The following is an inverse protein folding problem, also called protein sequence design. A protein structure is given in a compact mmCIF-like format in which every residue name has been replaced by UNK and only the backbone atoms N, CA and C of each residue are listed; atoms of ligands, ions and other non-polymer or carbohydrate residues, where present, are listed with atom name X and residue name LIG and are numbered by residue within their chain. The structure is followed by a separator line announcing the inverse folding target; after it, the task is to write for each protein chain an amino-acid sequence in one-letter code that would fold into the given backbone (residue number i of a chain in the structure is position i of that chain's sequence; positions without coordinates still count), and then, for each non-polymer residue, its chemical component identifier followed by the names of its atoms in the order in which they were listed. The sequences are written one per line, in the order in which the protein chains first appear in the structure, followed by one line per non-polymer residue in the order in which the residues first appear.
data_IF_081962222795
#
_entry.id   IF_081962222795
#
_cell.length_a   1.000
_cell.length_b   1.000
_cell.length_c   1.000
_cell.angle_alpha   90.00
_cell.angle_beta   90.00
_cell.angle_gamma   90.00
#
_symmetry.space_group_name_H-M   'P 1'
#
loop_
_entity.id
_entity.type
_entity.pdbx_description
1 polymer ?
#
# COMPACT_ATOMS: atom_id res chain seq x y z
N UNK A 1 25.76 5.46 16.82
CA UNK A 1 24.66 3.72 16.96
C UNK A 1 24.21 3.50 15.78
N UNK A 2 24.11 2.63 15.12
CA UNK A 2 23.61 2.25 13.34
C UNK A 2 22.92 1.59 13.79
N UNK A 3 21.49 2.12 13.95
CA UNK A 3 20.00 1.59 13.85
C UNK A 3 20.15 1.31 12.29
N UNK A 4 19.49 -0.41 12.15
CA UNK A 4 20.14 -1.13 11.36
C UNK A 4 18.43 -1.07 10.56
N UNK A 5 18.25 0.32 10.13
CA UNK A 5 16.86 0.04 8.94
C UNK A 5 16.86 -0.82 7.78
N UNK A 6 15.90 -1.87 7.90
CA UNK A 6 15.65 -3.12 7.58
C UNK A 6 14.48 -2.33 6.05
N UNK A 7 15.29 -2.96 4.67
CA UNK A 7 15.13 -2.62 3.29
C UNK A 7 14.01 -3.71 2.97
N UNK A 8 12.90 -3.11 2.74
CA UNK A 8 11.48 -4.41 2.81
C UNK A 8 11.56 -4.96 1.14
N UNK A 9 11.67 -6.36 1.53
CA UNK A 9 12.18 -7.66 0.39
C UNK A 9 10.67 -8.01 -0.22
N UNK A 10 9.62 -6.86 0.00
CA UNK A 10 8.29 -7.91 -0.63
C UNK A 10 7.48 -6.44 -1.51
N UNK A 11 6.39 -6.20 -2.42
CA UNK A 11 5.43 -5.94 -3.22
C UNK A 11 5.60 -4.41 -3.01
N UNK A 12 6.67 -3.38 -3.71
CA UNK A 12 7.22 -2.01 -3.46
C UNK A 12 6.10 -1.08 -4.29
N UNK A 13 5.65 -0.51 -4.09
CA UNK A 13 4.32 0.80 -5.14
C UNK A 13 5.58 0.94 -6.03
N UNK A 14 5.73 0.86 -7.35
CA UNK A 14 6.25 1.91 -8.29
C UNK A 14 5.18 2.74 -9.30
N UNK A 15 5.80 4.23 -9.40
CA UNK A 15 5.28 4.74 -10.37
C UNK A 15 3.19 4.67 -10.22
N UNK A 16 2.76 4.71 -8.98
CA UNK A 16 2.00 5.35 -8.48
C UNK A 16 1.42 6.34 -8.44
N UNK A 17 0.12 6.85 -8.43
CA UNK A 17 -0.06 8.51 -8.39
C UNK A 17 -0.11 8.70 -6.83
N UNK A 18 -0.63 9.87 -6.46
CA UNK A 18 -0.42 10.36 -5.24
C UNK A 18 -1.66 9.67 -4.49
N UNK A 19 -2.37 9.73 -4.57
CA UNK A 19 -3.65 9.39 -3.96
C UNK A 19 -4.05 7.55 -3.37
N UNK A 20 -2.91 6.99 -4.05
CA UNK A 20 -2.55 5.94 -3.36
C UNK A 20 -1.85 5.59 -3.06
N UNK A 21 -1.31 6.91 -1.66
CA UNK A 21 -0.36 6.96 -0.62
C UNK A 21 -1.02 7.68 0.87
N UNK A 22 -0.45 7.41 1.50
CA UNK A 22 -0.63 8.64 2.64
C UNK A 22 0.79 9.33 2.77
N UNK A 23 0.86 10.06 3.68
CA UNK A 23 1.74 11.16 3.34
C UNK A 23 1.95 11.61 4.72
N UNK A 24 3.15 11.92 5.97
CA UNK A 24 3.82 12.52 6.72
C UNK A 24 3.43 14.42 6.31
N UNK A 25 3.16 15.00 6.32
CA UNK A 25 3.12 16.93 6.73
C UNK A 25 2.73 17.48 7.67
N UNK A 26 3.62 18.42 7.54
CA UNK A 26 3.40 19.81 8.89
C UNK A 26 2.14 20.53 8.61
N UNK A 27 1.38 20.30 9.66
CA UNK A 27 -0.10 21.31 10.05
C UNK A 27 0.48 22.19 11.26
N UNK A 28 0.06 23.44 11.10
CA UNK A 28 -0.60 24.00 12.66
C UNK A 28 1.05 24.02 13.29
N UNK A 29 2.39 23.57 12.90
CA UNK A 29 3.59 23.12 13.46
C UNK A 29 3.70 22.06 13.76
N UNK A 30 2.94 21.08 13.70
CA UNK A 30 2.63 19.54 14.28
C UNK A 30 3.45 18.86 12.75
N UNK A 31 3.86 17.39 12.98
CA UNK A 31 3.78 16.53 11.98
C UNK A 31 2.57 15.80 12.26
N UNK A 32 1.95 15.54 11.19
CA UNK A 32 0.21 14.86 10.72
C UNK A 32 0.60 14.13 10.00
N UNK A 33 -0.71 13.07 10.08
CA UNK A 33 -0.69 11.72 8.49
C UNK A 33 -2.12 13.09 7.89
N UNK A 34 -1.38 12.53 7.03
CA UNK A 34 -2.56 13.44 5.82
C UNK A 34 -2.53 12.03 4.38
N UNK A 35 -3.75 12.38 3.66
CA UNK A 35 -4.26 11.87 2.41
C UNK A 35 -4.50 12.61 1.53
N UNK A 36 -4.18 12.56 0.16
CA UNK A 36 -4.41 12.86 -1.12
C UNK A 36 -5.69 12.60 -1.58
N UNK A 37 -6.84 13.34 -1.07
CA UNK A 37 -7.96 13.07 -1.68
C UNK A 37 -8.97 13.78 -2.68
N UNK A 38 -9.02 13.62 -3.97
CA UNK A 38 -10.10 13.98 -5.06
C UNK A 38 -11.16 13.54 -4.88
N UNK A 39 -12.20 14.51 -4.74
CA UNK A 39 -13.75 14.96 -4.44
C UNK A 39 -14.19 14.73 -5.83
N UNK A 40 -15.64 14.27 -6.24
CA UNK A 40 -16.26 15.08 -7.02
C UNK A 40 -16.01 16.52 -7.32
N UNK A 41 -16.02 16.68 -8.98
CA UNK A 41 -15.86 18.14 -10.02
C UNK A 41 -14.26 18.75 -9.48
N UNK A 42 -12.76 17.58 -9.64
CA UNK A 42 -11.66 17.95 -9.84
C UNK A 42 -11.30 18.36 -8.74
N UNK A 43 -11.62 18.50 -7.53
CA UNK A 43 -11.41 19.05 -6.19
C UNK A 43 -10.52 18.13 -5.70
N UNK A 44 -8.92 18.85 -5.46
CA UNK A 44 -8.07 18.07 -4.26
C UNK A 44 -8.21 18.70 -2.58
N UNK A 45 -8.23 17.54 -2.39
CA UNK A 45 -8.33 17.74 -0.91
C UNK A 45 -7.26 16.99 -0.12
N UNK A 46 -6.63 17.82 1.10
CA UNK A 46 -5.47 17.47 1.80
C UNK A 46 -6.22 17.10 3.60
N UNK A 47 -6.79 16.12 3.71
CA UNK A 47 -7.38 15.80 4.92
C UNK A 47 -6.42 15.22 5.49
N UNK A 48 -6.14 15.84 7.50
CA UNK A 48 -4.95 15.54 7.96
C UNK A 48 -5.70 14.94 9.16
N UNK A 49 -4.60 13.84 9.99
CA UNK A 49 -5.06 13.17 11.46
C UNK A 49 -3.89 13.60 12.19
N UNK A 50 -4.20 14.23 13.16
CA UNK A 50 -3.17 13.88 14.25
C UNK A 50 -3.14 12.88 15.52
N UNK A 51 -4.05 11.78 15.21
CA UNK A 51 -4.64 11.03 16.43
C UNK A 51 -3.02 9.30 16.01
N UNK A 52 -2.20 9.90 15.37
CA UNK A 52 -1.07 9.12 14.86
C UNK A 52 0.16 9.07 15.06
N UNK A 53 0.52 9.90 16.18
CA UNK A 53 1.76 10.26 16.58
C UNK A 53 3.33 9.29 16.37
N UNK A 54 2.62 8.32 16.86
CA UNK A 54 3.41 6.92 16.94
C UNK A 54 3.95 6.33 15.34
N UNK A 55 3.14 6.42 14.29
CA UNK A 55 3.22 6.11 13.08
C UNK A 55 3.98 7.37 12.35
N UNK A 56 3.72 8.67 12.79
CA UNK A 56 4.46 10.04 12.44
C UNK A 56 5.60 9.73 12.55
N UNK A 57 6.28 9.14 14.35
CA UNK A 57 7.80 9.30 14.32
C UNK A 57 8.48 8.33 13.98
N UNK A 58 7.56 6.98 13.36
CA UNK A 58 8.37 5.47 12.75
C UNK A 58 8.86 6.36 11.32
N UNK A 59 7.81 6.87 10.44
CA UNK A 59 8.00 7.28 9.26
C UNK A 59 9.04 8.54 9.24
N UNK A 60 8.67 9.69 10.19
CA UNK A 60 10.00 10.63 10.46
C UNK A 60 11.42 10.05 10.24
N UNK A 61 11.62 9.20 11.64
CA UNK A 61 12.75 8.75 11.86
C UNK A 61 13.31 8.06 10.62
N UNK A 62 13.36 7.37 9.69
CA UNK A 62 13.67 6.73 8.45
C UNK A 62 14.09 7.80 7.52
N UNK A 63 12.95 9.29 7.28
CA UNK A 63 12.68 9.94 6.41
C UNK A 63 14.24 10.56 7.31
N UNK A 64 14.26 10.97 8.46
CA UNK A 64 15.31 11.80 8.80
C UNK A 64 16.74 11.39 8.16
N UNK A 65 16.65 9.88 8.52
CA UNK A 65 17.87 9.37 8.28
C UNK A 65 18.58 9.12 7.12
N UNK A 66 17.63 9.04 6.24
CA UNK A 66 18.18 8.55 4.49
C UNK A 66 18.00 9.95 3.57
N UNK A 67 17.08 11.21 4.07
CA UNK A 67 16.90 12.19 3.49
C UNK A 67 17.28 13.52 4.02
N UNK A 68 17.48 13.14 5.56
CA UNK A 68 17.75 14.60 6.29
C UNK A 68 16.46 15.18 6.35
N UNK A 69 15.49 15.00 6.09
CA UNK A 69 14.22 15.72 6.10
C UNK A 69 13.29 15.05 6.73
N UNK A 70 12.58 15.70 7.52
CA UNK A 70 11.32 14.83 8.16
C UNK A 70 10.05 14.97 6.90
N UNK A 71 9.17 14.33 7.42
CA UNK A 71 7.61 13.85 6.24
C UNK A 71 7.92 13.44 4.91
N UNK A 72 6.71 13.10 4.64
CA UNK A 72 6.53 12.66 3.15
C UNK A 72 6.06 11.10 2.79
N UNK A 73 5.72 10.53 1.67
CA UNK A 73 4.94 9.34 1.29
C UNK A 73 5.51 8.23 1.81
N UNK A 74 4.23 7.64 2.65
CA UNK A 74 4.32 6.07 3.12
C UNK A 74 3.48 5.69 3.23
N UNK A 75 3.53 3.94 3.06
CA UNK A 75 1.95 3.31 2.40
C UNK A 75 2.33 2.33 3.62
N UNK A 76 0.52 1.72 3.60
CA UNK A 76 0.51 0.54 4.71
C UNK A 76 0.27 -0.95 3.56
N UNK A 77 0.87 -1.80 4.01
CA UNK A 77 -0.16 -3.14 3.04
C UNK A 77 -1.36 -3.70 3.72
N UNK A 78 -1.89 -4.61 3.29
CA UNK A 78 -3.02 -5.80 3.42
C UNK A 78 -2.11 -6.61 4.66
N UNK A 79 -1.04 -6.50 4.87
CA UNK A 79 -0.26 -7.22 6.20
C UNK A 79 0.09 -6.38 7.73
N UNK A 80 -0.67 -5.11 7.23
CA UNK A 80 -0.52 -3.96 7.97
C UNK A 80 1.32 -3.10 8.42
N UNK A 81 2.24 -3.40 7.26
CA UNK A 81 3.60 -3.24 6.81
C UNK A 81 3.74 -2.19 6.89
N UNK A 82 4.17 -1.25 7.64
CA UNK A 82 4.44 0.33 6.47
C UNK A 82 6.17 0.58 6.11
N UNK A 83 5.56 1.05 4.90
CA UNK A 83 6.55 0.73 3.55
C UNK A 83 7.03 2.91 3.63
N UNK A 84 8.29 2.77 3.54
CA UNK A 84 8.82 4.18 3.51
C UNK A 84 9.41 4.50 2.12
N UNK A 85 9.10 4.88 1.14
CA UNK A 85 10.36 4.97 0.27
C UNK A 85 11.41 6.42 1.00
N UNK A 86 12.16 5.87 0.11
CA UNK A 86 13.42 6.54 0.45
C UNK A 86 14.57 6.84 -0.94
N UNK A 87 14.66 8.47 -1.22
CA UNK A 87 15.59 8.09 -2.71
C UNK A 87 14.60 8.22 -3.75
N UNK A 88 15.66 8.58 -4.99
CA UNK A 88 14.51 9.16 -6.52
C UNK A 88 14.31 7.92 -7.05
N UNK A 89 15.08 6.77 -6.59
CA UNK A 89 14.59 5.11 -7.33
C UNK A 89 14.24 4.27 -6.46
N UNK A 90 13.57 4.86 -5.34
CA UNK A 90 12.53 4.94 -4.49
C UNK A 90 12.52 3.29 -3.52
N UNK A 91 13.91 3.52 -2.55
CA UNK A 91 14.34 2.03 -2.10
C UNK A 91 13.22 2.50 -0.76
N UNK A 92 12.49 0.95 -0.25
CA UNK A 92 11.43 1.01 0.57
C UNK A 92 12.18 0.09 1.73
N UNK A 93 11.73 0.90 3.34
CA UNK A 93 12.34 0.45 4.14
C UNK A 93 10.60 0.24 5.00
N UNK A 94 10.93 -0.56 5.88
CA UNK A 94 10.36 -1.30 7.15
C UNK A 94 9.90 -0.32 8.12
N UNK A 95 8.85 0.03 8.47
CA UNK A 95 8.94 0.89 9.35
C UNK A 95 8.01 0.27 10.93
N UNK A 96 7.84 -1.17 11.02
CA UNK A 96 7.15 -1.67 11.36
C UNK A 96 5.99 -1.72 11.29
N UNK A 97 4.42 -2.92 11.98
CA UNK A 97 3.49 -3.33 11.66
C UNK A 97 2.42 -2.05 12.31
N UNK A 98 1.37 -1.47 11.50
CA UNK A 98 0.39 -0.20 12.28
C UNK A 98 -0.75 -0.84 11.76
N UNK A 99 -1.46 -1.39 12.67
CA UNK A 99 -2.93 -2.33 13.13
C UNK A 99 -3.89 -1.18 12.89
N UNK A 100 -3.84 0.25 13.56
CA UNK A 100 -4.62 0.89 13.75
C UNK A 100 -5.20 1.84 12.57
N UNK A 101 -6.41 2.01 11.88
CA UNK A 101 -6.78 1.93 10.84
C UNK A 101 -7.13 3.82 10.64
N UNK A 102 -6.47 4.08 9.90
CA UNK A 102 -6.51 6.00 9.58
C UNK A 102 -7.46 6.27 9.01
N UNK A 103 -8.27 7.32 9.77
CA UNK A 103 -9.47 8.28 9.32
C UNK A 103 -9.37 9.10 9.79
N UNK A 104 -10.34 10.20 8.73
CA UNK A 104 -9.91 11.36 8.40
C UNK A 104 -11.14 12.03 8.46
N UNK A 105 -11.05 13.68 8.83
CA UNK A 105 -12.10 14.11 8.80
C UNK A 105 -12.60 14.98 7.10
N UNK A 106 -13.51 14.80 6.88
CA UNK A 106 -13.44 15.50 5.29
C UNK A 106 -15.31 16.11 5.37
N UNK A 107 -14.97 17.17 5.37
CA UNK A 107 -16.88 18.13 5.02
C UNK A 107 -17.80 17.32 6.44
N UNK A 108 -17.52 17.58 7.48
CA UNK A 108 -18.09 16.56 8.85
C UNK A 108 -18.47 15.30 8.44
N UNK A 109 -17.90 14.84 7.61
CA UNK A 109 -18.12 13.06 7.41
C UNK A 109 -16.28 12.36 7.90
N UNK A 110 -16.53 11.00 8.51
CA UNK A 110 -15.33 10.34 8.45
C UNK A 110 -14.94 9.58 6.89
N UNK A 111 -14.03 10.25 6.96
CA UNK A 111 -13.19 9.01 5.36
C UNK A 111 -11.96 7.95 5.98
N UNK A 112 -12.04 7.11 5.15
CA UNK A 112 -11.04 5.88 5.43
C UNK A 112 -10.57 5.47 4.15
N UNK A 113 -9.90 4.15 3.98
CA UNK A 113 -9.49 2.87 3.25
C UNK A 113 -11.00 2.14 3.10
N UNK A 114 -12.01 2.12 3.91
CA UNK A 114 -12.86 1.09 4.39
C UNK A 114 -13.93 1.34 3.05
N UNK A 115 -14.45 0.59 2.00
CA UNK A 115 -15.01 0.91 0.61
C UNK A 115 -16.75 0.87 1.37
N UNK A 116 -16.79 1.96 1.56
CA UNK A 116 -18.34 2.66 1.38
C UNK A 116 -18.45 3.72 0.50
N UNK A 117 -19.54 3.69 0.24
CA UNK A 117 -20.20 4.51 -0.73
C UNK A 117 -20.83 5.83 0.03
N UNK A 118 -21.51 6.71 -0.80
CA UNK A 118 -22.47 7.80 -0.16
C UNK A 118 -23.26 7.07 0.62
N UNK A 119 -23.24 7.91 1.96
CA UNK A 119 -23.99 7.50 3.09
C UNK A 119 -23.63 6.28 4.00
N UNK A 120 -22.28 5.99 3.67
CA UNK A 120 -21.70 5.18 4.86
C UNK A 120 -22.42 3.73 4.41
N UNK A 121 -23.03 3.44 2.94
CA UNK A 121 -23.27 2.42 2.62
C UNK A 121 -22.34 1.51 2.40
N UNK A 122 -22.05 -0.08 2.54
CA UNK A 122 -21.13 -1.07 1.95
C UNK A 122 -21.05 -1.02 0.51
N UNK A 123 -20.03 -1.27 -0.15
CA UNK A 123 -19.87 -1.12 -1.63
C UNK A 123 -20.23 -2.35 -1.75
N UNK A 124 -20.60 -2.98 -3.00
CA UNK A 124 -20.38 -4.22 -3.27
C UNK A 124 -19.39 -4.32 -4.82
N UNK A 125 -19.10 -5.61 -5.26
CA UNK A 125 -17.72 -5.62 -6.35
C UNK A 125 -18.53 -5.14 -7.37
N UNK A 126 -18.02 -4.11 -8.03
CA UNK A 126 -18.58 -3.66 -9.60
C UNK A 126 -19.04 -2.18 -9.09
N UNK A 127 -19.04 -2.36 -8.22
CA UNK A 127 -19.43 -0.79 -8.16
C UNK A 127 -18.26 0.57 -7.47
N UNK A 128 -18.82 1.92 -8.26
CA UNK A 128 -18.18 3.28 -7.56
C UNK A 128 -17.28 3.15 -6.44
N UNK A 129 -15.97 3.16 -6.26
CA UNK A 129 -15.52 3.41 -4.64
C UNK A 129 -15.00 5.07 -5.07
N UNK A 130 -15.81 5.87 -4.10
CA UNK A 130 -15.91 7.31 -4.39
C UNK A 130 -14.63 7.98 -2.46
N UNK A 131 -14.48 6.80 -1.62
CA UNK A 131 -13.47 7.48 -0.62
C UNK A 131 -12.33 6.88 -0.47
N UNK A 132 -11.25 7.66 0.10
CA UNK A 132 -9.71 7.21 -0.07
C UNK A 132 -9.08 6.13 -1.12
N UNK A 133 -8.82 5.79 -1.87
CA UNK A 133 -8.12 4.87 -2.21
C UNK A 133 -6.08 4.49 -1.96
N UNK A 134 -5.95 4.57 -1.01
CA UNK A 134 -4.31 4.48 -0.32
C UNK A 134 -4.35 2.54 -0.55
N UNK A 135 -3.16 2.36 -1.57
CA UNK A 135 -3.00 0.90 -2.41
C UNK A 135 -1.88 0.35 -2.08
N UNK A 136 -1.24 -0.83 -2.29
CA UNK A 136 -0.41 -1.45 -3.36
C UNK A 136 -0.87 -2.15 -4.36
N UNK A 137 0.04 -1.82 -5.21
CA UNK A 137 -0.58 -2.14 -6.92
C UNK A 137 0.23 -3.30 -6.92
N UNK A 138 -0.90 -4.61 -7.91
CA UNK A 138 -1.06 -5.40 -8.16
C UNK A 138 -1.38 -6.11 -9.43
N UNK A 139 -0.88 -6.98 -10.19
CA UNK A 139 -1.58 -7.02 -11.57
C UNK A 139 -2.50 -8.21 -11.95
N UNK A 140 -3.62 -7.94 -12.22
CA UNK A 140 -4.82 -9.08 -12.51
C UNK A 140 -4.00 -9.20 -14.15
N UNK A 141 -3.76 -10.96 -14.32
CA UNK A 141 -3.71 -11.30 -15.38
C UNK A 141 -4.51 -11.49 -16.65
N UNK A 142 -4.00 -11.16 -17.42
CA UNK A 142 -5.26 -11.16 -18.92
C UNK A 142 -6.23 -12.71 -18.76
N UNK A 143 -7.12 -13.03 -19.07
CA UNK A 143 -8.41 -13.75 -18.98
C UNK A 143 -8.58 -14.10 -17.54
N UNK A 144 -8.22 -13.66 -16.44
CA UNK A 144 -8.03 -14.04 -15.02
C UNK A 144 -7.94 -14.99 -14.74
N UNK A 145 -6.61 -15.18 -15.67
CA UNK A 145 -5.72 -16.67 -14.78
C UNK A 145 -4.77 -16.60 -14.01
N UNK A 146 -3.69 -15.54 -13.28
CA UNK A 146 -3.29 -15.23 -12.24
C UNK A 146 -3.39 -13.76 -11.77
N UNK A 147 -2.77 -13.64 -10.91
CA UNK A 147 -2.25 -12.61 -9.91
C UNK A 147 -0.78 -12.02 -10.22
N UNK A 148 0.21 -11.22 -10.11
CA UNK A 148 1.40 -10.55 -9.61
C UNK A 148 1.41 -9.20 -9.70
N UNK A 149 2.71 -9.58 -8.79
CA UNK A 149 3.45 -8.15 -8.80
C UNK A 149 4.97 -8.45 -9.71
N UNK A 150 5.74 -7.24 -9.50
CA UNK A 150 6.95 -7.11 -10.04
C UNK A 150 7.46 -5.75 -9.27
N UNK A 151 8.98 -6.07 -9.05
CA UNK A 151 9.66 -5.26 -8.34
C UNK A 151 11.40 -5.40 -9.03
N UNK A 152 12.25 -4.29 -8.32
CA UNK A 152 13.45 -4.04 -8.78
C UNK A 152 13.90 -4.44 -7.81
N UNK A 153 14.87 -5.76 -8.49
CA UNK A 153 15.68 -6.73 -7.17
C UNK A 153 17.12 -5.84 -6.99
N UNK A 154 17.25 -5.69 -7.96
CA UNK A 154 18.76 -4.75 -8.27
C UNK A 154 18.45 -3.71 -9.43
N UNK A 155 19.55 -2.75 -9.27
CA UNK A 155 19.66 -1.63 -10.76
C UNK A 155 19.36 -2.93 -12.05
N UNK A 156 18.61 -2.29 -12.63
CA UNK A 156 18.24 -3.30 -13.81
C UNK A 156 17.96 -4.69 -14.09
N UNK A 157 17.20 -5.28 -12.64
CA UNK A 157 16.61 -6.20 -12.75
C UNK A 157 15.62 -6.58 -12.24
N UNK A 158 14.81 -6.09 -13.22
CA UNK A 158 12.64 -6.90 -12.27
C UNK A 158 12.72 -8.01 -12.24
N UNK A 159 12.27 -8.43 -11.10
CA UNK A 159 11.84 -9.81 -10.75
C UNK A 159 10.13 -10.10 -10.90
N UNK A 160 9.40 -10.78 -11.31
CA UNK A 160 8.21 -11.01 -11.12
C UNK A 160 7.84 -12.15 -10.11
N UNK A 161 6.80 -11.80 -9.27
CA UNK A 161 5.99 -12.53 -8.76
C UNK A 161 4.89 -12.69 -8.76
N UNK A 162 4.23 -14.40 -8.95
CA UNK A 162 2.76 -14.64 -9.28
C UNK A 162 2.08 -15.52 -8.29
N UNK A 163 1.15 -15.00 -7.99
CA UNK A 163 -0.01 -15.60 -7.10
C UNK A 163 -0.07 -17.24 -7.25
N UNK A 164 0.06 -18.07 -8.37
CA UNK A 164 0.53 -19.07 -8.72
C UNK A 164 1.83 -20.11 -8.14
N UNK A 165 2.68 -19.66 -8.12
CA UNK A 165 4.22 -19.38 -7.56
C UNK A 165 3.85 -19.71 -6.03
N UNK A 166 2.79 -18.93 -5.28
CA UNK A 166 2.39 -18.87 -3.90
C UNK A 166 1.39 -19.90 -3.45
N UNK A 167 0.75 -20.34 -3.99
CA UNK A 167 -0.62 -20.66 -3.35
C UNK A 167 -1.44 -22.31 -4.18
N UNK A 168 -0.68 -22.15 -5.91
CA UNK A 168 -0.54 -23.04 -6.76
C UNK A 168 -1.62 -22.54 -7.72
N UNK A 169 -1.58 -23.00 -8.65
CA UNK A 169 -2.25 -22.16 -9.75
C UNK A 169 -3.99 -22.50 -9.78
N UNK A 170 -4.71 -23.80 -9.79
CA UNK A 170 -5.87 -23.87 -9.18
C UNK A 170 -6.40 -22.59 -8.49
N UNK A 171 -5.77 -22.23 -7.15
CA UNK A 171 -5.92 -21.68 -6.08
C UNK A 171 -6.08 -19.85 -6.26
N UNK A 172 -5.10 -19.96 -7.17
CA UNK A 172 -4.52 -18.47 -8.04
C UNK A 172 -5.64 -18.18 -9.30
N UNK A 173 -6.10 -18.98 -9.99
CA UNK A 173 -6.74 -19.13 -10.89
C UNK A 173 -8.46 -18.95 -10.31
N UNK A 174 -8.57 -18.92 -8.94
CA UNK A 174 -10.29 -19.03 -8.67
C UNK A 174 -9.71 -17.83 -8.02
N UNK A 175 -8.82 -17.02 -6.97
CA UNK A 175 -8.91 -15.77 -6.98
C UNK A 175 -9.51 -15.00 -8.33
N UNK A 176 -7.67 -15.11 -9.12
CA UNK A 176 -8.23 -14.08 -10.46
C UNK A 176 -9.46 -14.11 -11.20
N UNK A 177 -10.19 -15.23 -10.94
CA UNK A 177 -11.56 -15.27 -11.28
C UNK A 177 -12.63 -14.73 -10.71
N UNK A 178 -12.47 -14.67 -9.98
CA UNK A 178 -13.31 -14.14 -8.44
C UNK A 178 -13.22 -11.86 -9.06
N UNK A 179 -11.89 -11.48 -8.63
CA UNK A 179 -11.55 -9.98 -8.99
C UNK A 179 -11.79 -10.16 -10.23
N UNK A 180 -11.50 -11.07 -11.39
CA UNK A 180 -11.91 -10.31 -13.02
C UNK A 180 -13.19 -10.44 -12.87
N UNK A 181 -14.00 -10.40 -12.32
CA UNK A 181 -15.59 -10.58 -12.72
C UNK A 181 -16.11 -9.04 -13.28
N UNK A 182 -15.42 -8.48 -12.93
CA UNK A 182 -15.58 -7.04 -12.98
C UNK A 182 -14.25 -6.31 -14.07
N UNK A 183 -13.01 -6.58 -13.90
CA UNK A 183 -12.17 -6.22 -14.29
C UNK A 183 -12.41 -6.10 -16.11
N UNK A 184 -12.90 -7.60 -16.53
CA UNK A 184 -12.74 -7.86 -18.38
C UNK A 184 -11.73 -9.03 -18.96
N UNK A 185 -11.33 -8.75 -19.64
CA UNK A 185 -10.99 -9.88 -20.31
C UNK A 185 -9.56 -9.56 -20.17
N UNK A 186 -8.73 -8.27 -20.50
CA UNK A 186 -7.65 -7.83 -20.43
C UNK A 186 -6.80 -7.86 -19.21
N UNK A 187 -8.10 -7.91 -18.10
CA UNK A 187 -6.98 -7.87 -16.89
C UNK A 187 -6.81 -5.92 -16.79
N UNK A 188 -5.36 -6.22 -15.96
CA UNK A 188 -4.98 -4.87 -15.96
C UNK A 188 -4.56 -4.54 -13.62
N UNK A 189 -3.76 -3.08 -14.20
CA UNK A 189 -3.63 -2.97 -12.38
C UNK A 189 -4.89 -3.26 -11.62
N UNK A 190 -4.35 -3.10 -10.38
CA UNK A 190 -5.42 -3.69 -8.85
C UNK A 190 -4.71 -3.15 -8.28
N UNK A 191 -5.00 -2.50 -6.99
CA UNK A 191 -4.70 -2.16 -5.64
C UNK A 191 -5.12 -2.94 -4.47
N UNK A 192 -4.63 -3.30 -3.60
CA UNK A 192 -5.10 -3.75 -2.16
C UNK A 192 -4.54 -2.84 -1.29
N UNK A 193 -5.57 -2.42 -0.45
CA UNK A 193 -4.97 -1.77 1.19
C UNK A 193 -5.10 -2.24 1.91
N UNK A 194 -4.81 -1.41 3.33
CA UNK A 194 -4.97 -2.17 4.53
C UNK A 194 -5.51 -2.63 4.96
N UNK A 195 -7.26 -2.53 4.68
CA UNK A 195 -8.02 -3.49 4.70
C UNK A 195 -8.39 -4.89 4.17
N UNK A 196 -7.28 -5.13 2.76
CA UNK A 196 -7.82 -5.90 2.40
C UNK A 196 -8.87 -6.29 1.03
N UNK A 197 -9.06 -4.58 0.78
CA UNK A 197 -10.22 -4.28 -0.03
C UNK A 197 -9.31 -4.29 -1.44
N UNK A 198 -9.85 -4.59 -2.48
CA UNK A 198 -9.39 -4.56 -3.62
C UNK A 198 -10.25 -3.73 -4.59
N UNK A 199 -9.12 -2.46 -5.44
CA UNK A 199 -10.08 -2.06 -6.49
C UNK A 199 -9.38 -1.91 -7.35
N UNK A 200 -9.81 -0.85 -8.58
CA UNK A 200 -9.30 -0.71 -9.52
C UNK A 200 -9.39 0.61 -10.04
N UNK A 201 -8.21 1.24 -10.97
CA UNK A 201 -9.09 2.46 -12.06
C UNK A 201 -9.33 2.09 -13.01
N UNK A 202 -10.31 2.59 -13.55
CA UNK A 202 -11.48 2.83 -14.65
C UNK A 202 -11.43 3.91 -15.27
N UNK A 203 -11.13 4.15 -16.63
CA UNK A 203 -11.74 5.42 -17.35
C UNK A 203 -13.14 5.85 -17.82
N UNK A 204 -13.90 6.50 -16.42
CA UNK A 204 -14.88 7.03 -16.00
C UNK A 204 -15.37 8.22 -17.65
N UNK A 205 -16.46 8.80 -17.80
CA UNK A 205 -16.69 9.69 -18.31
C UNK A 205 -16.18 10.89 -18.22
N UNK A 206 -15.54 11.18 -16.49
CA UNK A 206 -14.99 12.57 -16.74
C UNK A 206 -13.90 12.69 -15.99
N UNK A 207 -13.21 11.29 -16.09
CA UNK A 207 -11.93 11.03 -15.34
C UNK A 207 -11.83 10.13 -15.07
N UNK A 208 -10.15 9.62 -14.14
CA UNK A 208 -9.79 8.42 -13.31
C UNK A 208 -11.06 8.38 -12.47
N UNK A 209 -11.35 7.26 -12.54
CA UNK A 209 -12.48 6.63 -11.39
C UNK A 209 -11.99 5.11 -10.65
N UNK A 210 -12.30 4.72 -9.59
CA UNK A 210 -12.08 3.42 -8.82
C UNK A 210 -13.15 2.52 -8.83
N UNK A 211 -12.95 1.45 -9.31
CA UNK A 211 -14.11 0.09 -8.83
C UNK A 211 -13.61 -0.27 -7.83
N UNK A 212 -14.77 -1.10 -7.23
CA UNK A 212 -14.51 -1.67 -5.95
C UNK A 212 -14.63 -3.21 -6.70
N UNK A 213 -13.78 -4.04 -6.19
CA UNK A 213 -13.69 -5.58 -6.52
C UNK A 213 -13.64 -6.86 -5.75
N UNK A 214 -13.97 -6.40 -4.22
CA UNK A 214 -14.32 -7.09 -3.16
C UNK A 214 -12.84 -7.18 -2.33
N UNK A 215 -12.55 -8.14 -1.65
CA UNK A 215 -11.11 -8.21 -0.35
C UNK A 215 -10.76 -9.42 -0.19
N UNK A 216 -9.80 -9.17 -0.44
CA UNK A 216 -8.33 -10.65 -0.33
C UNK A 216 -8.71 -11.26 0.85
N UNK A 217 -8.65 -12.64 0.48
CA UNK A 217 -8.70 -13.76 1.56
C UNK A 217 -6.99 -13.68 1.99
N UNK A 218 -6.63 -13.41 3.02
CA UNK A 218 -4.85 -13.43 3.15
C UNK A 218 -4.28 -14.74 3.73
N UNK A 219 -4.83 -16.35 3.41
CA UNK A 219 -4.74 -17.38 3.23
C UNK A 219 -4.15 -18.03 2.27
N UNK A 220 -5.42 -17.05 1.05
CA UNK A 220 -5.08 -17.20 -0.19
C UNK A 220 -4.59 -16.21 -0.80
N UNK A 221 -3.98 -15.45 -0.54
CA UNK A 221 -3.07 -14.30 -1.34
C UNK A 221 -1.49 -14.41 -1.26
N UNK A 222 -0.75 -13.62 -1.38
CA UNK A 222 0.66 -13.53 -1.38
C UNK A 222 1.18 -13.78 0.05
N UNK A 223 2.22 -14.85 0.72
CA UNK A 223 2.38 -14.43 1.61
C UNK A 223 3.00 -13.41 2.17
N UNK A 224 2.66 -12.91 3.45
CA UNK A 224 3.43 -12.04 4.63
C UNK A 224 4.98 -12.00 3.90
N UNK A 225 5.66 -10.91 3.70
CA UNK A 225 6.99 -10.47 3.37
C UNK A 225 7.92 -10.90 4.81
N UNK A 226 8.34 -11.84 4.94
CA UNK A 226 9.30 -11.79 5.87
C UNK A 226 10.28 -11.32 6.14
N UNK A 227 10.24 -10.18 7.46
CA UNK A 227 10.97 -9.14 7.68
C UNK A 227 12.51 -9.95 8.41
N UNK A 228 13.15 -10.23 7.91
CA UNK A 228 14.82 -10.37 8.58
C UNK A 228 15.52 -9.60 9.26
N UNK A 229 15.54 -9.57 10.92
CA UNK A 229 15.93 -9.23 11.25
C UNK A 229 17.47 -9.65 11.09
N UNK A 230 18.50 -8.42 11.16
CA UNK A 230 19.65 -8.56 10.61
C UNK A 230 20.85 -9.33 11.76
N UNK A 231 20.95 -10.69 11.59
CA UNK A 231 22.07 -11.49 12.09
C UNK A 231 23.05 -10.61 12.28
N UNK A 232 23.46 -9.39 12.91
CA UNK A 232 24.62 -8.35 13.30
C UNK A 232 24.77 -8.42 14.50
N UNK A 233 24.85 -9.85 15.35
CA UNK A 233 25.39 -9.84 16.71
C UNK A 233 25.27 -11.40 17.31
N UNK A 234 26.24 -11.99 16.25
CA UNK A 234 27.20 -13.24 16.64
C UNK A 234 29.07 -14.10 15.79
N UNK A 235 29.29 -12.83 15.68
CA UNK A 235 30.58 -13.30 15.96
C UNK A 235 31.62 -12.37 16.17
N UNK A 236 31.26 -12.09 17.75
CA UNK A 236 32.65 -11.87 18.85
C UNK A 236 32.78 -12.75 19.70
N UNK A 237 32.98 -13.88 19.32
CA UNK A 237 33.05 -14.54 20.53
C UNK A 237 34.93 -14.66 20.24
N UNK A 238 34.81 -13.74 21.29
CA UNK A 238 36.23 -13.80 21.95
C UNK A 238 37.31 -15.00 21.88
N UNK A 239 38.08 -14.44 21.05
CA UNK A 239 39.22 -16.10 21.20
C UNK A 239 40.27 -15.54 22.31
N UNK A 240 40.37 -16.34 23.74
CA UNK A 240 41.39 -16.19 24.12
C UNK A 240 42.18 -16.88 24.04
N UNK A 241 43.85 -16.67 24.30
CA UNK A 241 45.44 -17.07 24.13
C UNK A 241 45.58 -16.40 22.59
#
# INVERSE_FOLDING_TARGET
MSDGFIKFPGNCPGNVSKDARYSVGLEKGDYVVGLYYRATDDELWYPTSNAHPELVERVNEIKLHFTGALGGGFYINEYKQVLVPVGEEAEYYYAGEYAEPLSFEFEGQTISGDPVGENRQPLEPGDLWTGPHPGIPYVLAAGGKDVYYRYMSRPGVQKEVKLSKSIGVEQAKRVAQELGKHVGYQGGRIYVNEFCNVFRPHQGHYGLEYIYLGKVDLDRWFPKPEIAEDESATSRETNPW
#
